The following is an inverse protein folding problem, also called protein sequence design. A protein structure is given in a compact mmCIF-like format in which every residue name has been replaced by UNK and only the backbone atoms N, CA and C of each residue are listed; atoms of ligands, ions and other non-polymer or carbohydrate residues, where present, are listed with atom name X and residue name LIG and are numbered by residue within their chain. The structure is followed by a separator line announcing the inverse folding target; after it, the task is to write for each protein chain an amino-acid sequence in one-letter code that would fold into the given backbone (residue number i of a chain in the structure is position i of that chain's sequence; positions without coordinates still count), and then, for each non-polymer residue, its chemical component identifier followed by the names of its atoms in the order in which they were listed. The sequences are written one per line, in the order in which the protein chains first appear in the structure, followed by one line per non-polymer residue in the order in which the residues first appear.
data_IF_376378991946
#
_entry.id   IF_376378991946
#
_cell.length_a   1.000
_cell.length_b   1.000
_cell.length_c   1.000
_cell.angle_alpha   90.00
_cell.angle_beta   90.00
_cell.angle_gamma   90.00
#
_symmetry.space_group_name_H-M   'P 1'
#
loop_
_entity.id
_entity.type
_entity.pdbx_description
1 polymer ?
#
# COMPACT_ATOMS: atom_id res chain seq x y z
N UNK A 1 30.29 42.00 34.56
CA UNK A 1 29.69 42.02 33.31
C UNK A 1 30.14 40.68 32.51
N UNK A 2 29.51 39.68 32.92
CA UNK A 2 28.48 38.49 32.44
C UNK A 2 28.56 38.36 31.14
N UNK A 3 28.80 37.18 30.39
CA UNK A 3 27.69 36.36 29.87
C UNK A 3 28.18 35.16 29.52
N UNK A 4 27.54 34.15 30.31
CA UNK A 4 27.91 32.47 29.96
C UNK A 4 27.10 32.03 28.57
N UNK A 5 28.24 31.89 27.37
CA UNK A 5 27.68 31.24 26.26
C UNK A 5 27.87 29.46 26.95
N UNK A 6 26.94 29.34 27.56
CA UNK A 6 26.80 27.17 27.66
C UNK A 6 25.38 27.11 27.03
N UNK A 7 25.77 26.48 25.50
CA UNK A 7 24.84 25.64 24.84
C UNK A 7 24.15 24.35 26.03
N UNK A 8 22.75 25.09 25.68
CA UNK A 8 22.05 23.86 26.11
C UNK A 8 20.93 24.10 24.89
N UNK A 9 21.43 24.03 23.39
CA UNK A 9 20.50 23.42 22.44
C UNK A 9 19.78 21.98 23.03
N UNK A 10 18.87 22.00 23.82
CA UNK A 10 18.17 21.23 24.22
C UNK A 10 17.67 20.60 22.71
N UNK A 11 18.38 19.51 22.18
CA UNK A 11 17.90 18.47 20.89
C UNK A 11 16.53 18.21 21.90
N UNK A 12 15.83 18.00 21.52
CA UNK A 12 14.36 17.41 21.79
C UNK A 12 14.45 16.89 20.56
N UNK A 13 15.06 15.37 21.07
CA UNK A 13 14.85 14.48 20.37
C UNK A 13 13.44 14.18 20.34
N UNK A 14 12.69 14.49 19.48
CA UNK A 14 11.20 13.88 19.13
C UNK A 14 11.79 12.70 18.50
N UNK A 15 11.28 11.64 19.31
CA UNK A 15 11.29 10.06 18.55
C UNK A 15 11.23 10.33 17.36
N UNK A 16 12.57 9.84 16.67
CA UNK A 16 13.01 9.73 15.35
C UNK A 16 11.57 9.20 14.87
N UNK A 17 10.18 9.99 14.55
CA UNK A 17 9.45 9.15 13.51
C UNK A 17 9.87 8.46 12.85
N UNK A 18 9.74 6.84 13.80
CA UNK A 18 9.79 5.64 12.95
C UNK A 18 9.27 5.87 11.24
N UNK A 19 10.43 6.65 10.39
CA UNK A 19 9.77 6.76 9.14
C UNK A 19 8.54 6.03 9.11
N UNK A 20 7.52 6.83 9.29
CA UNK A 20 6.10 5.92 9.06
C UNK A 20 6.04 4.96 7.46
N UNK A 21 6.16 3.85 7.43
CA UNK A 21 6.22 2.93 6.73
C UNK A 21 5.06 2.47 6.72
N UNK A 22 4.57 2.72 4.99
CA UNK A 22 3.23 2.63 4.93
C UNK A 22 3.05 2.13 3.56
N UNK A 23 1.55 1.27 3.18
CA UNK A 23 1.68 1.23 1.51
C UNK A 23 0.01 1.59 1.25
N UNK A 24 -0.13 2.49 0.70
CA UNK A 24 -1.64 3.07 0.19
C UNK A 24 -1.80 2.15 -1.24
N UNK A 25 -3.16 1.96 -1.11
CA UNK A 25 -3.31 0.72 -1.64
C UNK A 25 -4.63 2.00 -2.11
N UNK A 26 -4.63 2.25 -3.60
CA UNK A 26 -6.02 3.53 -4.20
C UNK A 26 -6.62 2.75 -4.99
N UNK A 27 -7.88 2.59 -4.99
CA UNK A 27 -8.63 2.48 -6.59
C UNK A 27 -8.58 3.57 -7.05
N UNK A 28 -8.57 2.68 -8.86
CA UNK A 28 -8.36 3.30 -9.77
C UNK A 28 -9.36 3.58 -10.51
N UNK A 29 -9.73 2.03 -10.82
CA UNK A 29 -10.96 1.32 -12.04
C UNK A 29 -11.58 0.65 -11.72
N UNK A 30 -12.56 -0.13 -12.73
CA UNK A 30 -12.89 -1.29 -12.62
C UNK A 30 -13.45 -1.60 -13.91
N UNK A 31 -13.33 -3.06 -14.54
CA UNK A 31 -13.99 -3.10 -15.57
C UNK A 31 -14.76 -4.41 -15.96
N UNK A 32 -15.60 -5.17 -16.91
CA UNK A 32 -15.85 -6.23 -17.00
C UNK A 32 -14.95 -7.04 -18.09
N UNK A 33 -14.49 -8.43 -17.85
CA UNK A 33 -13.58 -8.86 -18.97
C UNK A 33 -13.98 -10.61 -18.42
N UNK A 34 -14.33 -10.70 -19.73
CA UNK A 34 -14.86 -12.72 -19.58
C UNK A 34 -15.42 -12.63 -18.97
N UNK A 35 -16.32 -12.15 -18.97
CA UNK A 35 -17.40 -12.41 -17.29
C UNK A 35 -17.26 -12.52 -16.30
N UNK A 36 -15.82 -11.81 -15.41
CA UNK A 36 -16.06 -11.45 -14.72
C UNK A 36 -15.23 -9.63 -14.14
N UNK A 37 -15.70 -9.40 -13.24
CA UNK A 37 -15.32 -8.13 -12.58
C UNK A 37 -13.48 -7.53 -12.62
N UNK A 38 -12.94 -7.01 -13.25
CA UNK A 38 -11.68 -7.29 -12.98
C UNK A 38 -11.56 -5.70 -12.72
N UNK A 39 -10.66 -5.43 -11.17
CA UNK A 39 -10.19 -4.52 -10.22
C UNK A 39 -8.86 -3.92 -10.71
N UNK A 40 -8.64 -2.57 -10.32
CA UNK A 40 -7.40 -2.22 -10.67
C UNK A 40 -6.96 -1.10 -9.23
N UNK A 41 -6.09 -1.13 -8.51
CA UNK A 41 -5.43 -0.67 -7.84
C UNK A 41 -4.00 -0.18 -7.98
N UNK A 42 -3.89 1.13 -7.38
CA UNK A 42 -2.20 2.08 -7.55
C UNK A 42 -2.05 2.32 -6.00
N UNK A 43 -0.68 1.35 -5.78
CA UNK A 43 0.01 1.08 -5.11
C UNK A 43 1.09 2.21 -4.21
N UNK A 44 1.08 2.77 -3.77
CA UNK A 44 2.37 3.76 -3.41
C UNK A 44 2.41 3.66 -1.90
N UNK A 45 3.88 3.55 -2.07
CA UNK A 45 4.96 3.25 -0.36
C UNK A 45 5.35 3.94 -0.23
N UNK A 46 5.61 4.29 1.45
CA UNK A 46 6.16 5.72 1.82
C UNK A 46 7.44 4.59 2.57
N UNK A 47 8.81 4.68 2.64
CA UNK A 47 9.33 5.90 1.49
C UNK A 47 8.98 5.54 0.51
N UNK A 48 8.76 6.35 -0.36
CA UNK A 48 8.76 6.26 -2.38
C UNK A 48 10.31 6.24 -2.52
N UNK A 49 10.09 5.68 -3.79
CA UNK A 49 9.41 4.43 -4.62
C UNK A 49 10.22 2.92 -3.33
N UNK A 50 9.41 2.16 -3.21
CA UNK A 50 10.11 0.73 -2.51
C UNK A 50 9.23 -0.80 -3.65
N UNK A 51 9.99 -1.00 -4.27
CA UNK A 51 9.64 -1.84 -5.19
C UNK A 51 9.25 -3.04 -4.48
N UNK A 52 10.39 -3.30 -3.29
CA UNK A 52 9.79 -5.14 -2.14
C UNK A 52 8.51 -4.89 -1.74
N UNK A 53 8.40 -3.52 -1.22
CA UNK A 53 7.15 -3.53 -0.25
C UNK A 53 5.50 -3.53 -1.60
N UNK A 54 6.01 -2.81 -2.93
CA UNK A 54 4.50 -3.35 -3.80
C UNK A 54 4.41 -4.38 -4.61
N UNK A 55 5.55 -5.11 -4.67
CA UNK A 55 5.49 -6.54 -5.38
C UNK A 55 5.32 -7.31 -3.67
N UNK A 56 5.46 -7.02 -2.88
CA UNK A 56 4.96 -7.81 -2.01
C UNK A 56 3.89 -7.80 -1.60
N UNK A 57 2.99 -6.45 -1.46
CA UNK A 57 1.54 -6.57 -1.08
C UNK A 57 0.83 -7.10 -2.70
N UNK A 58 1.24 -7.02 -3.60
CA UNK A 58 0.67 -7.70 -4.79
C UNK A 58 0.57 -9.60 -4.59
N UNK A 59 1.77 -9.70 -4.16
CA UNK A 59 2.28 -11.23 -4.12
C UNK A 59 1.01 -11.73 -3.02
N UNK A 60 0.82 -11.11 -2.28
CA UNK A 60 -0.16 -11.35 -0.99
C UNK A 60 -1.56 -10.91 -1.13
N UNK A 61 -1.72 -10.53 -2.40
CA UNK A 61 -3.54 -9.90 -2.91
C UNK A 61 -3.89 -11.36 -3.52
N UNK A 62 -5.04 -11.81 -2.75
CA UNK A 62 -5.33 -12.72 -3.30
C UNK A 62 -6.77 -12.48 -5.06
N UNK A 63 -7.05 -13.18 -5.49
CA UNK A 63 -8.06 -13.03 -6.77
C UNK A 63 -7.35 -13.94 -7.90
N UNK A 64 -8.24 -13.62 -9.20
CA UNK A 64 -8.10 -14.65 -10.24
C UNK A 64 -7.19 -13.04 -11.01
N UNK A 65 -6.53 -14.10 -11.79
CA UNK A 65 -6.10 -13.49 -13.34
C UNK A 65 -5.00 -12.24 -12.79
N UNK A 66 -4.47 -11.98 -11.51
CA UNK A 66 -3.94 -11.14 -11.18
C UNK A 66 -2.15 -10.67 -11.80
N UNK A 67 -2.14 -9.42 -12.24
CA UNK A 67 -1.29 -8.58 -12.42
C UNK A 67 -0.84 -7.72 -11.69
N UNK A 68 0.47 -7.35 -11.84
CA UNK A 68 0.86 -6.31 -11.03
C UNK A 68 2.14 -5.84 -12.09
N UNK A 69 2.44 -4.28 -12.27
CA UNK A 69 2.98 -3.65 -13.10
C UNK A 69 3.31 -2.66 -12.98
N UNK A 70 4.68 -2.34 -13.34
CA UNK A 70 4.88 -0.50 -13.35
C UNK A 70 4.35 0.36 -14.54
N UNK A 71 3.12 1.56 -14.37
CA UNK A 71 3.05 1.80 -15.67
C UNK A 71 3.78 3.29 -15.95
N UNK A 72 3.36 3.84 -17.38
CA UNK A 72 4.75 4.81 -17.87
C UNK A 72 4.43 5.83 -17.13
N UNK A 73 3.74 6.17 -16.26
CA UNK A 73 3.78 7.32 -14.92
C UNK A 73 4.61 7.03 -13.78
N UNK A 74 5.25 5.52 -14.14
CA UNK A 74 5.99 5.18 -12.14
C UNK A 74 4.96 5.21 -11.75
N UNK A 75 3.61 4.76 -11.69
CA UNK A 75 3.14 3.95 -10.41
C UNK A 75 2.98 2.76 -10.47
N UNK A 76 2.62 2.17 -9.32
CA UNK A 76 2.91 0.50 -9.43
C UNK A 76 1.23 0.04 -9.21
N UNK A 77 1.01 -0.75 -9.99
CA UNK A 77 -0.60 -1.07 -10.34
C UNK A 77 -0.94 -2.45 -10.07
N UNK A 78 -1.72 -2.85 -9.34
CA UNK A 78 -2.47 -4.36 -9.06
C UNK A 78 -3.65 -4.73 -9.69
N UNK A 79 -3.92 -5.41 -10.62
CA UNK A 79 -5.13 -5.63 -10.83
C UNK A 79 -5.56 -7.11 -10.74
N UNK A 80 -6.32 -7.01 -10.22
CA UNK A 80 -6.97 -8.79 -9.86
C UNK A 80 -8.37 -8.89 -10.34
N UNK A 81 -8.95 -9.86 -10.58
CA UNK A 81 -10.50 -10.29 -11.00
C UNK A 81 -11.22 -11.15 -9.83
N UNK A 82 -12.71 -10.51 -10.13
CA UNK A 82 -13.43 -11.49 -9.38
C UNK A 82 -14.82 -11.67 -10.15
N UNK A 83 -15.72 -12.43 -9.45
CA UNK A 83 -17.40 -12.93 -10.09
C UNK A 83 -17.92 -11.48 -10.22
N UNK A 84 -18.78 -11.18 -10.94
CA UNK A 84 -19.33 -10.15 -11.50
C UNK A 84 -20.46 -9.93 -10.28
N UNK A 85 -20.78 -8.65 -9.59
CA UNK A 85 -21.89 -8.33 -8.90
C UNK A 85 -21.14 -8.79 -6.91
N UNK A 86 -22.16 -8.57 -6.20
CA UNK A 86 -22.01 -8.24 -4.61
C UNK A 86 -21.25 -9.48 -4.11
N UNK A 87 -21.20 -10.59 -4.44
CA UNK A 87 -20.57 -11.41 -3.71
C UNK A 87 -18.69 -11.35 -4.27
N UNK A 88 -18.55 -11.05 -5.74
CA UNK A 88 -17.14 -10.74 -5.88
C UNK A 88 -16.90 -9.39 -5.52
N UNK A 89 -17.53 -8.27 -5.28
CA UNK A 89 -16.93 -7.60 -4.34
C UNK A 89 -16.48 -7.52 -2.89
N UNK A 90 -17.59 -8.49 -2.18
CA UNK A 90 -17.46 -8.55 -0.87
C UNK A 90 -16.06 -9.25 -1.11
N UNK A 91 -15.46 -10.25 -2.08
CA UNK A 91 -14.30 -11.46 -1.98
C UNK A 91 -13.46 -10.15 -2.40
N UNK A 92 -13.24 -9.65 -2.90
CA UNK A 92 -12.13 -8.64 -3.40
C UNK A 92 -11.72 -7.44 -2.23
N UNK A 93 -12.61 -7.07 -1.24
CA UNK A 93 -12.59 -6.25 -0.46
C UNK A 93 -12.28 -7.04 0.81
N UNK A 94 -12.54 -8.51 1.09
CA UNK A 94 -11.51 -9.64 1.92
C UNK A 94 -10.13 -9.84 0.88
N UNK A 95 -10.17 -10.10 0.20
CA UNK A 95 -8.24 -10.04 -0.48
C UNK A 95 -7.52 -9.06 0.12
N UNK A 96 -7.95 -7.62 -0.06
CA UNK A 96 -7.27 -6.76 0.13
C UNK A 96 -6.83 -6.21 1.90
N UNK A 97 -8.06 -6.56 2.60
CA UNK A 97 -7.42 -7.16 3.88
C UNK A 97 -6.70 -7.70 4.34
N UNK A 98 -6.54 -9.29 3.62
CA UNK A 98 -6.08 -10.44 3.92
C UNK A 98 -4.29 -9.61 3.29
N UNK A 99 -4.42 -8.80 2.69
CA UNK A 99 -3.21 -8.37 1.61
C UNK A 99 -2.26 -7.47 2.60
N UNK A 100 -3.52 -6.75 3.17
CA UNK A 100 -2.85 -5.79 3.97
C UNK A 100 -2.36 -6.04 5.68
N UNK A 101 -3.29 -7.29 6.24
CA UNK A 101 -2.60 -7.48 7.24
C UNK A 101 -1.16 -8.84 7.21
N UNK A 102 -1.05 -9.34 5.88
CA UNK A 102 0.06 -10.51 5.88
C UNK A 102 1.33 -9.14 5.11
N UNK A 103 0.99 -7.66 4.29
CA UNK A 103 1.72 -6.69 4.32
C UNK A 103 2.49 -6.50 5.29
N UNK A 104 1.49 -6.20 6.77
CA UNK A 104 1.94 -5.47 8.05
C UNK A 104 2.76 -6.94 8.96
N UNK A 105 2.53 -7.69 8.76
CA UNK A 105 3.07 -9.01 9.52
C UNK A 105 4.38 -9.07 9.28
N UNK A 106 4.61 -8.99 7.51
CA UNK A 106 5.94 -9.49 7.09
C UNK A 106 6.99 -7.78 6.81
N UNK A 107 6.03 -6.95 7.41
CA UNK A 107 7.57 -5.09 7.02
C UNK A 107 7.13 -4.89 8.37
N UNK A 108 6.33 -4.86 9.13
CA UNK A 108 6.25 -4.09 10.22
C UNK A 108 5.46 -2.70 9.73
N UNK A 109 5.18 -2.68 8.46
CA UNK A 109 4.81 -0.97 7.78
C UNK A 109 3.16 -1.03 7.49
N UNK A 110 2.47 -0.39 8.28
CA UNK A 110 1.14 0.01 7.78
C UNK A 110 0.36 0.01 6.44
N UNK A 111 -0.98 -0.57 5.89
CA UNK A 111 -1.44 -0.69 4.95
C UNK A 111 -2.72 -0.28 5.01
N UNK A 112 -2.90 1.10 4.36
CA UNK A 112 -3.87 2.15 4.54
C UNK A 112 -4.78 1.72 2.71
N UNK A 113 -6.03 1.35 3.22
CA UNK A 113 -7.09 1.03 1.97
C UNK A 113 -8.14 2.03 1.64
N UNK A 114 -7.41 2.55 0.72
CA UNK A 114 -8.84 3.87 0.31
C UNK A 114 -9.54 2.92 -1.27
N UNK A 115 -10.19 2.18 -1.18
CA UNK A 115 -10.85 0.77 -1.81
C UNK A 115 -12.32 0.62 -1.94
#
# INVERSE_FOLDING_TARGET
MQFNLLNAAVLLALPLAAQACDIRVQWTKNWQEQGLRRYQVKLTTNPVPNEGHAALYCDKLGGNNRACYWDSDGHYKADVSFVDGPAGYSAYLNAHNHAASEFRRFTGCEAILAI
#
